data_IF_455887593900
#
_entry.id   IF_455887593900
#
_cell.length_a   1.000
_cell.length_b   1.000
_cell.length_c   1.000
_cell.angle_alpha   90.00
_cell.angle_beta   90.00
_cell.angle_gamma   90.00
#
_symmetry.space_group_name_H-M   'P 1'
#
loop_
_entity.id
_entity.type
_entity.pdbx_description
1 polymer ?
#
# COMPACT_ATOMS: atom_id res chain seq x y z
N UNK A 1 47.16 41.92 13.43
CA UNK A 1 48.46 42.01 12.57
C UNK A 1 48.40 43.49 12.30
N UNK A 2 49.93 44.47 12.69
CA UNK A 2 49.99 45.71 12.05
C UNK A 2 49.67 46.19 10.53
N UNK A 3 49.06 46.96 10.51
CA UNK A 3 48.89 46.89 8.62
C UNK A 3 50.25 47.35 8.28
N UNK A 4 50.14 47.86 6.59
CA UNK A 4 51.13 47.90 5.95
C UNK A 4 51.65 49.25 6.00
N UNK A 5 50.52 50.03 6.73
CA UNK A 5 50.53 51.88 6.94
C UNK A 5 51.86 52.22 8.02
N UNK A 6 52.16 51.04 8.87
CA UNK A 6 52.64 51.10 10.23
C UNK A 6 54.86 50.39 9.31
N UNK A 7 55.18 50.59 8.10
CA UNK A 7 56.06 49.79 7.79
C UNK A 7 56.74 51.11 7.54
N UNK A 8 58.51 51.23 7.87
CA UNK A 8 59.38 51.88 7.26
C UNK A 8 59.21 52.26 6.14
N UNK A 9 59.70 54.16 5.53
CA UNK A 9 59.35 54.51 4.39
C UNK A 9 60.24 54.07 3.16
N UNK A 10 61.67 52.93 3.31
CA UNK A 10 61.90 52.09 2.18
C UNK A 10 61.06 50.86 1.92
N UNK A 11 59.96 50.48 2.79
CA UNK A 11 59.04 49.29 2.80
C UNK A 11 57.62 50.02 1.80
N UNK A 12 57.89 50.94 2.25
CA UNK A 12 55.96 51.74 1.99
C UNK A 12 56.27 51.88 0.82
N UNK A 13 57.49 52.19 -0.17
CA UNK A 13 57.58 52.49 -1.78
C UNK A 13 57.14 51.27 -2.45
N UNK A 14 57.47 50.09 -1.85
CA UNK A 14 56.57 48.43 -2.40
C UNK A 14 55.30 48.68 -2.35
N UNK A 15 54.66 49.38 -2.10
CA UNK A 15 53.45 49.13 -1.96
C UNK A 15 52.84 50.64 -2.47
N UNK A 16 53.71 51.67 -3.41
CA UNK A 16 53.06 52.18 -4.39
C UNK A 16 52.21 51.83 -5.13
N UNK A 17 50.82 52.54 -5.09
CA UNK A 17 49.43 52.23 -6.28
C UNK A 17 50.11 52.48 -7.47
N UNK A 18 49.38 51.33 -8.68
CA UNK A 18 49.16 51.72 -10.06
C UNK A 18 49.02 53.15 -10.14
N UNK A 19 49.18 53.39 -11.63
CA UNK A 19 48.26 54.44 -12.21
C UNK A 19 46.68 54.52 -11.84
N UNK A 20 46.02 55.36 -11.93
CA UNK A 20 44.48 55.14 -12.45
C UNK A 20 44.04 54.25 -13.99
N UNK A 21 43.61 53.30 -13.24
CA UNK A 21 43.14 52.81 -15.02
C UNK A 21 42.20 54.05 -15.91
N UNK A 22 42.52 53.67 -16.78
CA UNK A 22 42.13 54.12 -18.02
C UNK A 22 40.16 53.62 -17.97
N UNK A 23 39.48 54.65 -17.81
CA UNK A 23 37.49 54.26 -18.10
C UNK A 23 37.43 54.12 -19.25
N UNK A 24 36.48 53.24 -19.79
CA UNK A 24 36.27 52.65 -20.65
C UNK A 24 34.97 51.84 -20.37
N UNK A 25 34.30 52.17 -21.41
CA UNK A 25 32.26 51.71 -21.94
C UNK A 25 32.33 50.80 -21.19
N UNK A 26 31.15 50.25 -20.41
CA UNK A 26 30.85 48.58 -20.26
C UNK A 26 30.21 48.14 -21.59
N UNK A 27 30.37 47.01 -22.05
CA UNK A 27 29.83 46.22 -22.78
C UNK A 27 28.37 45.65 -22.38
N UNK A 28 28.29 45.17 -21.11
CA UNK A 28 26.68 44.81 -20.22
C UNK A 28 25.68 45.84 -20.32
N UNK A 29 24.66 45.66 -20.15
CA UNK A 29 23.64 46.07 -20.23
C UNK A 29 23.58 46.82 -18.37
N UNK A 30 23.27 47.95 -18.00
CA UNK A 30 23.19 48.15 -16.98
C UNK A 30 22.27 47.31 -16.21
N UNK A 31 22.76 47.40 -14.99
CA UNK A 31 21.79 46.17 -13.64
C UNK A 31 20.22 46.53 -14.05
N UNK A 32 20.27 47.77 -13.56
CA UNK A 32 18.35 48.18 -13.39
C UNK A 32 17.68 47.85 -15.09
N UNK A 33 18.63 47.72 -16.17
CA UNK A 33 17.91 47.33 -17.06
C UNK A 33 17.73 45.97 -17.56
N UNK A 34 18.36 45.02 -16.78
CA UNK A 34 18.46 43.79 -17.01
C UNK A 34 17.06 43.08 -17.07
N UNK A 35 16.33 42.50 -17.37
CA UNK A 35 15.06 42.29 -17.44
C UNK A 35 15.00 40.46 -16.67
N UNK A 36 14.35 40.18 -16.10
CA UNK A 36 13.89 38.81 -15.72
C UNK A 36 13.07 38.16 -17.34
N UNK A 37 13.95 37.01 -17.40
CA UNK A 37 13.52 36.40 -18.44
C UNK A 37 11.92 35.45 -18.35
N UNK A 38 10.85 36.00 -19.22
CA UNK A 38 9.42 35.32 -18.84
C UNK A 38 9.58 33.83 -19.17
N UNK A 39 9.57 33.06 -18.44
CA UNK A 39 9.66 31.79 -18.35
C UNK A 39 8.52 31.31 -17.52
N UNK A 40 7.54 30.28 -17.99
CA UNK A 40 6.67 29.54 -17.39
C UNK A 40 6.88 28.16 -16.96
N UNK A 41 6.68 27.59 -15.77
CA UNK A 41 6.79 26.12 -15.40
C UNK A 41 6.00 25.49 -16.25
N UNK A 42 6.62 24.19 -17.00
CA UNK A 42 5.65 23.37 -17.49
C UNK A 42 4.72 22.83 -17.16
N UNK A 43 3.95 23.24 -15.75
CA UNK A 43 2.73 22.10 -15.42
C UNK A 43 1.89 22.24 -16.31
N UNK A 44 1.37 23.36 -17.11
CA UNK A 44 0.06 23.24 -17.71
C UNK A 44 -0.08 22.55 -18.87
N UNK A 45 1.52 22.19 -19.56
CA UNK A 45 1.67 21.66 -20.97
C UNK A 45 1.69 19.83 -20.37
N UNK A 46 1.78 19.43 -19.13
CA UNK A 46 1.43 18.08 -18.62
C UNK A 46 -0.24 18.12 -18.28
N UNK A 47 -0.81 18.84 -17.55
CA UNK A 47 -2.04 18.80 -18.03
C UNK A 47 -2.95 18.82 -18.81
N UNK A 48 -2.76 19.53 -20.55
CA UNK A 48 -3.46 19.82 -21.72
C UNK A 48 -2.67 18.11 -22.48
N UNK A 49 -1.61 17.93 -21.98
CA UNK A 49 -1.06 16.57 -22.26
C UNK A 49 -2.07 15.18 -22.13
N UNK A 50 -2.18 14.92 -20.58
CA UNK A 50 -2.99 14.48 -20.19
C UNK A 50 -4.24 14.75 -20.46
N UNK A 51 -5.34 15.65 -20.85
CA UNK A 51 -6.16 15.64 -21.89
C UNK A 51 -6.55 15.79 -23.05
N UNK A 52 -5.17 15.69 -23.94
CA UNK A 52 -4.67 15.29 -25.32
C UNK A 52 -5.30 13.87 -25.50
N UNK A 53 -4.18 13.26 -24.35
CA UNK A 53 -4.02 11.64 -24.01
C UNK A 53 -5.68 10.81 -24.14
N UNK A 54 -6.24 11.85 -22.94
CA UNK A 54 -7.54 11.19 -22.65
C UNK A 54 -8.60 11.63 -23.57
N UNK A 55 -8.60 12.23 -24.64
CA UNK A 55 -9.70 12.69 -25.81
C UNK A 55 -8.94 11.88 -27.08
N UNK A 56 -7.89 11.65 -27.14
CA UNK A 56 -7.60 10.17 -28.38
C UNK A 56 -8.06 8.84 -27.57
N UNK A 57 -8.20 8.56 -26.38
CA UNK A 57 -8.50 7.29 -25.81
C UNK A 57 -9.93 7.12 -26.56
N UNK A 58 -10.35 8.25 -25.94
CA UNK A 58 -11.97 8.09 -26.15
C UNK A 58 -12.36 7.78 -28.04
N UNK A 59 -12.13 8.78 -28.57
CA UNK A 59 -11.78 8.39 -29.72
C UNK A 59 -11.30 7.09 -30.82
N UNK A 60 -10.73 6.37 -29.80
CA UNK A 60 -9.80 4.92 -29.95
C UNK A 60 -10.85 3.53 -29.70
N UNK A 61 -11.75 4.19 -28.83
CA UNK A 61 -12.74 3.13 -28.05
C UNK A 61 -13.52 2.69 -29.26
N UNK A 62 -13.31 3.14 -30.61
CA UNK A 62 -14.34 2.47 -31.83
C UNK A 62 -13.31 1.10 -32.19
N UNK A 63 -12.49 1.02 -31.79
CA UNK A 63 -11.18 -0.35 -32.64
C UNK A 63 -11.46 -1.20 -32.15
N UNK A 64 -11.68 -2.79 -32.52
CA UNK A 64 -11.46 -3.89 -31.61
C UNK A 64 -10.48 -4.51 -31.55
N UNK A 65 -9.96 -4.52 -30.62
CA UNK A 65 -8.36 -5.10 -30.29
C UNK A 65 -8.10 -6.51 -30.44
N UNK A 66 -7.50 -7.19 -31.45
CA UNK A 66 -7.27 -8.74 -32.20
C UNK A 66 -6.69 -8.99 -30.89
N UNK A 67 -6.68 -10.50 -30.38
CA UNK A 67 -6.20 -11.14 -29.19
C UNK A 67 -4.57 -11.75 -29.69
N UNK A 68 -3.80 -10.81 -28.80
CA UNK A 68 -2.27 -11.27 -29.22
C UNK A 68 -1.35 -9.99 -29.05
N UNK A 69 -1.72 -9.04 -28.57
CA UNK A 69 -1.47 -7.49 -28.95
C UNK A 69 -1.30 -7.80 -27.60
N UNK A 70 0.59 -7.07 -26.93
CA UNK A 70 0.43 -6.61 -25.92
C UNK A 70 0.37 -5.24 -25.84
N UNK A 71 -0.79 -4.82 -25.24
CA UNK A 71 -0.96 -3.32 -25.05
C UNK A 71 0.18 -2.12 -24.87
N UNK A 72 1.02 -1.43 -25.24
CA UNK A 72 1.76 -0.48 -25.17
C UNK A 72 1.79 0.37 -23.68
N UNK A 73 2.00 0.55 -23.08
CA UNK A 73 2.35 1.18 -21.68
C UNK A 73 1.75 2.44 -21.87
N UNK A 74 0.74 2.52 -21.22
CA UNK A 74 -0.14 4.06 -21.79
C UNK A 74 -0.69 4.17 -19.94
N UNK A 75 -0.63 5.19 -19.50
CA UNK A 75 -0.67 6.10 -18.38
C UNK A 75 -2.69 5.94 -17.80
N UNK A 76 -3.08 5.61 -19.36
CA UNK A 76 -4.54 5.71 -18.97
C UNK A 76 -4.78 3.97 -18.74
N UNK A 77 -4.08 2.97 -19.30
CA UNK A 77 -4.29 1.66 -18.70
C UNK A 77 -4.20 1.76 -17.46
N UNK A 78 -3.20 2.10 -16.80
CA UNK A 78 -2.59 2.21 -15.99
C UNK A 78 -3.64 2.47 -14.18
N UNK A 79 -4.22 4.02 -15.00
CA UNK A 79 -5.28 4.31 -14.44
C UNK A 79 -6.21 3.54 -14.12
N UNK A 80 -7.05 2.75 -15.10
CA UNK A 80 -8.41 2.42 -15.26
C UNK A 80 -7.98 0.85 -14.62
N UNK A 81 -6.57 -0.10 -14.44
CA UNK A 81 -6.16 -0.65 -13.60
C UNK A 81 -6.08 -0.40 -12.35
N UNK A 82 -5.85 0.70 -11.68
CA UNK A 82 -5.87 1.42 -10.50
C UNK A 82 -7.31 1.20 -10.01
N UNK A 83 -8.27 1.62 -11.19
CA UNK A 83 -9.85 2.23 -10.22
C UNK A 83 -10.03 0.59 -10.39
N UNK A 84 -9.74 -0.32 -10.85
CA UNK A 84 -10.27 -1.59 -10.73
C UNK A 84 -9.92 -2.46 -9.74
N UNK A 85 -8.56 -2.03 -8.85
CA UNK A 85 -8.50 -2.43 -8.45
C UNK A 85 -8.78 -2.46 -6.90
N UNK A 86 -8.97 -1.10 -7.14
CA UNK A 86 -9.67 -0.25 -5.87
C UNK A 86 -10.73 -0.79 -5.88
N UNK A 87 -12.04 -0.87 -7.03
CA UNK A 87 -13.19 -1.48 -6.91
C UNK A 87 -13.40 -3.42 -6.19
N UNK A 88 -12.49 -4.08 -6.52
CA UNK A 88 -12.17 -4.98 -5.86
C UNK A 88 -11.75 -4.93 -4.39
N UNK A 89 -10.76 -4.19 -3.94
CA UNK A 89 -10.13 -3.82 -2.59
C UNK A 89 -11.75 -3.51 -1.95
N UNK A 90 -12.54 -2.36 -2.27
CA UNK A 90 -13.74 -1.97 -1.75
C UNK A 90 -14.60 -3.14 -1.69
N UNK A 91 -14.86 -4.02 -2.80
CA UNK A 91 -16.03 -4.57 -2.14
C UNK A 91 -15.94 -5.81 -1.74
N UNK A 92 -14.48 -6.00 -1.44
CA UNK A 92 -14.10 -7.28 -0.41
C UNK A 92 -14.19 -6.87 0.65
N UNK A 93 -14.19 -5.22 1.00
CA UNK A 93 -14.16 -4.83 2.66
C UNK A 93 -16.07 -4.57 2.84
N UNK A 94 -16.69 -4.37 1.95
CA UNK A 94 -17.90 -4.63 1.88
C UNK A 94 -18.38 -5.79 2.31
N UNK A 95 -18.39 -6.94 1.38
CA UNK A 95 -18.10 -8.25 1.56
C UNK A 95 -18.20 -8.77 3.10
N UNK A 96 -17.00 -8.19 3.45
CA UNK A 96 -16.35 -8.93 5.09
C UNK A 96 -17.18 -7.57 6.04
N UNK A 97 -17.69 -6.43 5.86
CA UNK A 97 -18.06 -5.92 6.63
C UNK A 97 -19.58 -6.30 6.98
N UNK A 98 -20.34 -6.82 5.62
CA UNK A 98 -21.81 -7.51 5.63
C UNK A 98 -21.71 -8.46 6.20
N UNK A 99 -20.74 -9.50 6.12
CA UNK A 99 -20.54 -10.60 7.08
C UNK A 99 -20.15 -10.59 8.70
N UNK A 100 -19.06 -9.49 9.13
CA UNK A 100 -19.19 -9.21 10.47
C UNK A 100 -20.31 -8.94 11.02
N UNK A 101 -21.30 -7.69 10.43
CA UNK A 101 -22.80 -7.31 11.23
C UNK A 101 -23.62 -8.49 11.06
N UNK A 102 -23.48 -9.22 10.16
CA UNK A 102 -24.76 -10.25 10.41
C UNK A 102 -24.14 -12.24 10.78
N UNK A 103 -22.75 -11.51 11.42
CA UNK A 103 -22.27 -12.65 12.47
C UNK A 103 -22.71 -12.50 13.93
N UNK A 104 -23.80 -13.72 14.43
CA UNK A 104 -24.48 -13.81 15.61
C UNK A 104 -23.93 -15.14 15.85
N UNK A 105 -22.65 -15.57 16.74
CA UNK A 105 -22.62 -16.67 17.28
C UNK A 105 -23.85 -17.35 18.12
N UNK A 106 -23.89 -16.93 18.85
CA UNK A 106 -25.36 -17.43 19.70
C UNK A 106 -26.67 -17.42 19.46
N UNK A 107 -26.71 -17.48 18.29
CA UNK A 107 -27.49 -17.77 17.08
C UNK A 107 -27.51 -19.38 16.77
N UNK A 108 -26.46 -19.66 16.27
CA UNK A 108 -25.99 -21.10 16.02
C UNK A 108 -26.40 -21.82 16.79
N UNK A 109 -27.27 -23.00 15.88
CA UNK A 109 -27.83 -23.79 16.82
C UNK A 109 -27.12 -24.91 16.33
N UNK A 110 -26.27 -25.20 15.91
CA UNK A 110 -24.87 -26.02 15.76
C UNK A 110 -23.79 -25.79 16.85
N UNK A 111 -23.81 -24.16 18.00
CA UNK A 111 -22.84 -24.35 18.55
C UNK A 111 -23.15 -24.71 19.82
N UNK A 112 -23.23 -25.61 20.18
CA UNK A 112 -23.91 -26.11 21.74
C UNK A 112 -22.67 -26.63 22.38
N UNK A 113 -23.28 -26.25 23.96
CA UNK A 113 -22.15 -26.27 25.19
C UNK A 113 -21.91 -24.91 25.81
N UNK A 114 -20.87 -25.17 27.03
CA UNK A 114 -20.75 -24.11 27.48
C UNK A 114 -18.97 -23.83 26.84
N UNK A 115 -19.18 -22.17 26.14
CA UNK A 115 -17.31 -22.03 25.69
C UNK A 115 -16.41 -22.36 26.29
N UNK A 116 -16.34 -22.31 27.61
CA UNK A 116 -15.56 -22.83 28.49
C UNK A 116 -14.75 -23.91 29.05
N UNK A 117 -15.92 -24.94 28.26
CA UNK A 117 -15.37 -26.63 28.69
C UNK A 117 -15.20 -26.64 26.50
N UNK A 118 -15.36 -26.21 25.60
CA UNK A 118 -15.12 -26.17 24.46
C UNK A 118 -13.75 -26.15 23.86
N UNK A 119 -13.14 -26.92 23.45
CA UNK A 119 -11.58 -27.12 22.37
C UNK A 119 -11.32 -26.77 21.05
N UNK A 120 -11.25 -25.74 20.31
CA UNK A 120 -10.74 -25.33 19.23
C UNK A 120 -9.72 -26.14 18.62
N UNK A 121 -10.14 -26.46 17.31
CA UNK A 121 -8.97 -27.13 16.73
C UNK A 121 -8.54 -26.98 15.53
N UNK A 122 -7.59 -26.51 15.35
CA UNK A 122 -7.49 -26.24 13.80
C UNK A 122 -6.55 -26.89 12.80
N UNK A 123 -6.31 -26.91 11.67
CA UNK A 123 -5.35 -27.41 10.90
C UNK A 123 -5.55 -28.71 10.81
N UNK A 124 -6.61 -29.19 10.82
CA UNK A 124 -6.78 -30.81 10.60
C UNK A 124 -6.53 -31.01 9.17
N UNK A 125 -6.56 -32.54 9.19
CA UNK A 125 -6.55 -33.47 7.52
C UNK A 125 -8.18 -33.56 7.04
N UNK A 126 -7.94 -33.17 5.98
CA UNK A 126 -9.32 -32.98 5.23
C UNK A 126 -10.18 -35.13 5.83
N UNK A 127 -9.40 -35.39 5.80
CA UNK A 127 -10.14 -37.04 6.12
C UNK A 127 -10.25 -37.54 7.23
N UNK A 128 -9.80 -36.55 8.17
CA UNK A 128 -10.24 -37.07 9.33
C UNK A 128 -11.64 -37.28 9.91
N UNK A 129 -11.71 -38.08 10.65
CA UNK A 129 -13.31 -38.37 11.20
C UNK A 129 -13.27 -38.03 12.57
N UNK A 130 -14.53 -38.29 12.98
CA UNK A 130 -14.76 -37.76 14.34
C UNK A 130 -14.33 -38.70 15.42
N UNK A 131 -14.46 -39.65 15.09
CA UNK A 131 -13.22 -40.95 15.56
C UNK A 131 -12.35 -41.01 16.37
N UNK A 132 -11.17 -40.32 15.00
CA UNK A 132 -9.96 -40.08 15.53
C UNK A 132 -10.02 -39.19 16.28
N UNK A 133 -10.48 -37.95 16.26
CA UNK A 133 -10.46 -36.82 17.27
C UNK A 133 -11.04 -37.62 18.33
N UNK A 134 -11.80 -38.32 18.80
CA UNK A 134 -12.34 -38.97 19.90
C UNK A 134 -11.12 -39.43 20.77
N UNK A 135 -10.61 -40.30 19.89
CA UNK A 135 -9.67 -41.76 20.27
C UNK A 135 -8.62 -40.68 21.26
N UNK A 136 -7.73 -39.81 20.37
CA UNK A 136 -6.92 -39.12 20.49
C UNK A 136 -7.01 -38.04 21.67
N UNK A 137 -8.36 -37.46 21.74
CA UNK A 137 -8.65 -36.34 22.86
C UNK A 137 -8.70 -36.70 23.92
N UNK A 138 -9.78 -38.21 23.84
CA UNK A 138 -10.05 -38.69 25.20
C UNK A 138 -9.56 -39.31 26.22
N UNK A 139 -7.89 -39.28 25.56
CA UNK A 139 -6.76 -39.56 26.97
C UNK A 139 -6.84 -38.26 27.90
N UNK A 140 -7.29 -36.87 27.79
CA UNK A 140 -6.87 -35.55 28.25
C UNK A 140 -8.44 -35.26 29.13
N UNK A 141 -9.26 -36.48 28.52
CA UNK A 141 -11.07 -35.87 29.94
C UNK A 141 -12.07 -36.96 29.00
N UNK A 142 -12.98 -36.64 29.57
CA UNK A 142 -14.16 -37.44 29.19
C UNK A 142 -15.03 -36.08 28.27
N UNK A 143 -15.15 -36.65 26.97
CA UNK A 143 -15.85 -36.21 25.88
C UNK A 143 -17.52 -36.27 25.33
N UNK A 144 -18.06 -35.10 25.73
CA UNK A 144 -19.63 -34.85 25.37
C UNK A 144 -19.52 -34.66 24.47
N UNK A 145 -19.25 -33.97 23.47
CA UNK A 145 -19.44 -33.89 22.34
C UNK A 145 -18.18 -33.14 21.29
N UNK A 146 -17.96 -33.86 20.17
CA UNK A 146 -17.44 -34.05 19.19
C UNK A 146 -18.15 -33.30 18.01
N UNK A 147 -17.53 -31.89 17.37
CA UNK A 147 -18.16 -31.29 15.57
C UNK A 147 -16.99 -31.30 14.86
N UNK A 148 -16.77 -31.45 13.74
CA UNK A 148 -15.67 -31.22 12.54
C UNK A 148 -16.76 -30.42 11.65
N UNK A 149 -16.22 -29.27 11.52
CA UNK A 149 -16.98 -28.13 10.48
C UNK A 149 -17.13 -28.34 9.19
N UNK A 150 -18.00 -28.48 8.23
CA UNK A 150 -17.89 -28.89 7.17
C UNK A 150 -18.47 -27.83 6.32
N UNK A 151 -18.15 -27.59 4.97
CA UNK A 151 -18.67 -26.99 3.84
C UNK A 151 -19.82 -27.63 3.42
N UNK A 152 -20.91 -26.53 2.45
CA UNK A 152 -22.09 -26.61 1.80
C UNK A 152 -21.27 -27.91 1.40
N UNK A 153 -20.13 -28.13 0.48
CA UNK A 153 -19.88 -29.54 -0.47
C UNK A 153 -19.74 -31.30 0.70
N UNK A 154 -20.19 -30.85 1.85
CA UNK A 154 -19.53 -31.61 2.81
C UNK A 154 -18.26 -32.30 2.71
N UNK A 155 -17.24 -31.22 2.59
CA UNK A 155 -15.82 -31.44 2.98
C UNK A 155 -15.32 -30.70 4.21
N UNK A 156 -14.78 -31.13 4.53
CA UNK A 156 -14.22 -30.62 5.90
C UNK A 156 -13.39 -29.54 5.76
N UNK A 157 -13.64 -28.08 6.97
CA UNK A 157 -13.12 -26.86 6.40
C UNK A 157 -11.58 -27.35 7.02
N UNK A 158 -11.33 -28.47 7.73
CA UNK A 158 -9.89 -28.49 8.44
C UNK A 158 -9.81 -27.95 10.10
N UNK A 159 -10.93 -27.54 10.56
CA UNK A 159 -11.52 -27.02 12.13
C UNK A 159 -12.35 -27.87 12.70
N UNK A 160 -12.56 -28.29 14.18
CA UNK A 160 -13.53 -28.99 14.87
C UNK A 160 -13.89 -28.33 16.02
N UNK A 161 -14.85 -28.62 16.62
CA UNK A 161 -15.06 -27.93 18.53
C UNK A 161 -14.84 -29.50 18.84
N UNK A 162 -14.55 -29.65 19.77
CA UNK A 162 -14.72 -30.86 21.11
C UNK A 162 -15.25 -30.27 22.63
N UNK A 163 -16.41 -30.46 22.87
CA UNK A 163 -16.87 -30.35 24.46
C UNK A 163 -16.27 -31.23 25.25
N UNK A 164 -16.07 -30.78 26.20
CA UNK A 164 -15.87 -31.82 27.90
C UNK A 164 -16.75 -32.02 28.15
N UNK A 165 -16.57 -33.20 29.30
CA UNK A 165 -18.13 -32.65 30.94
C UNK A 165 -17.54 -31.70 31.27
N UNK A 166 -16.04 -31.63 31.79
CA UNK A 166 -15.30 -30.92 32.79
C UNK A 166 -14.38 -29.75 32.09
N UNK A 167 -14.63 -28.76 32.75
CA UNK A 167 -14.06 -27.80 32.24
C UNK A 167 -12.27 -27.83 32.45
N UNK A 168 -12.04 -28.60 33.62
CA UNK A 168 -10.40 -28.95 33.83
C UNK A 168 -9.60 -29.46 32.80
N UNK A 169 -10.56 -30.68 32.32
CA UNK A 169 -9.95 -31.16 31.34
C UNK A 169 -9.79 -30.72 29.93
N UNK A 170 -10.61 -29.59 29.76
CA UNK A 170 -10.30 -28.90 28.18
C UNK A 170 -8.94 -27.69 28.60
N UNK A 171 -8.91 -27.07 30.13
CA UNK A 171 -7.56 -26.41 30.37
C UNK A 171 -6.06 -27.58 30.83
N UNK A 172 -6.63 -28.58 30.79
CA UNK A 172 -5.02 -29.06 31.50
C UNK A 172 -4.59 -29.24 32.82
#
# INVERSE_FOLDING_TARGET
MPGTHLLPPNLLKLFAPRPPLPYTRPIDKDINRVRDKKVSGVGPIITQLKENATEKLAAASGENMEEGEEPAFTLSVDVTRQIRREERKKRRIEEFKIAKETYKPADDTEAVGDPYKTLFISRLHKSATENDLRREFETYGTIERVRIVRDKKNRGRGYAFVVYERERDMKG
#
